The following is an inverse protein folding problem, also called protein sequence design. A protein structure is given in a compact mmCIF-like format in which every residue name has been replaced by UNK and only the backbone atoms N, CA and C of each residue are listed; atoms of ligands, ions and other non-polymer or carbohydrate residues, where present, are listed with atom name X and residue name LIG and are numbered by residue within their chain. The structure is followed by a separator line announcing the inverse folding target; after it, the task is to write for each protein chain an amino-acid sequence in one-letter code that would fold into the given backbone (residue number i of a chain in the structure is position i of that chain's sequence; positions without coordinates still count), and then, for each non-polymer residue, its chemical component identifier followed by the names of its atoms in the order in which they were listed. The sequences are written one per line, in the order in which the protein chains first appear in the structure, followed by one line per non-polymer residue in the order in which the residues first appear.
data_IF_892200482033
#
_entry.id   IF_892200482033
#
_cell.length_a   1.000
_cell.length_b   1.000
_cell.length_c   1.000
_cell.angle_alpha   90.00
_cell.angle_beta   90.00
_cell.angle_gamma   90.00
#
_symmetry.space_group_name_H-M   'P 1'
#
loop_
_entity.id
_entity.type
_entity.pdbx_description
1 polymer ?
#
# COMPACT_ATOMS: atom_id res chain seq x y z
N UNK A 1 -1.42 -6.62 8.31
CA UNK A 1 -2.20 -6.39 7.61
C UNK A 1 -3.26 -5.65 7.10
N UNK A 2 -2.37 -5.00 5.76
CA UNK A 2 -3.59 -4.06 5.08
C UNK A 2 -4.78 -5.26 4.44
N UNK A 3 -5.47 -5.10 4.81
CA UNK A 3 -6.98 -5.56 4.09
C UNK A 3 -7.28 -4.75 2.83
N UNK A 4 -7.14 -3.43 2.70
CA UNK A 4 -7.01 -2.74 1.33
C UNK A 4 -5.57 -1.91 1.77
N UNK A 5 -4.70 -1.50 0.50
CA UNK A 5 -4.19 -0.03 0.35
C UNK A 5 -5.17 0.81 0.54
N UNK A 6 -4.63 1.96 1.34
CA UNK A 6 -5.07 3.33 1.58
C UNK A 6 -5.21 4.40 0.49
N UNK A 7 -4.06 3.97 -0.72
CA UNK A 7 -3.71 4.64 -1.63
C UNK A 7 -4.68 4.42 -2.77
N UNK A 8 -5.19 3.64 -2.97
CA UNK A 8 -6.50 3.07 -3.87
C UNK A 8 -7.58 4.09 -3.84
N UNK A 9 -7.73 4.77 -5.02
CA UNK A 9 -8.90 5.49 -5.12
C UNK A 9 -9.93 5.32 -6.31
N UNK A 10 -11.39 5.09 -6.54
CA UNK A 10 -11.80 5.08 -7.37
C UNK A 10 -12.51 6.39 -8.04
N UNK A 11 -12.24 6.58 -9.10
CA UNK A 11 -12.62 7.54 -9.74
C UNK A 11 -13.02 7.68 -10.98
N UNK A 12 -14.29 7.87 -11.36
CA UNK A 12 -14.58 8.35 -12.99
C UNK A 12 -14.55 9.28 -13.74
N UNK A 13 -13.35 10.40 -13.60
CA UNK A 13 -12.72 11.49 -14.57
C UNK A 13 -11.07 11.51 -14.02
N UNK A 14 -11.03 11.80 -14.76
CA UNK A 14 -9.06 12.37 -14.31
C UNK A 14 -8.08 11.90 -16.12
N UNK A 15 -6.83 12.56 -16.29
CA UNK A 15 -6.24 12.94 -17.76
C UNK A 15 -7.30 13.74 -18.26
N UNK A 16 -7.70 14.82 -18.15
CA UNK A 16 -8.79 15.32 -18.76
C UNK A 16 -10.21 14.72 -19.85
N UNK A 17 -10.56 13.18 -18.94
CA UNK A 17 -11.50 12.41 -19.70
C UNK A 17 -11.83 11.63 -18.44
N UNK A 18 -13.64 11.87 -18.93
CA UNK A 18 -14.04 10.75 -18.11
C UNK A 18 -15.14 9.73 -18.37
N UNK A 19 -14.91 9.06 -17.66
CA UNK A 19 -15.69 7.43 -17.70
C UNK A 19 -16.98 7.44 -17.18
N UNK A 20 -17.72 6.22 -17.81
CA UNK A 20 -18.86 5.91 -17.26
C UNK A 20 -18.32 5.11 -15.98
N UNK A 21 -17.56 4.19 -15.65
CA UNK A 21 -17.67 3.70 -14.42
C UNK A 21 -16.07 4.50 -13.93
N UNK A 22 -16.57 4.22 -12.41
CA UNK A 22 -15.51 4.65 -11.42
C UNK A 22 -14.10 3.32 -12.07
N UNK A 23 -13.51 4.10 -11.88
CA UNK A 23 -11.35 3.23 -12.69
C UNK A 23 -10.57 3.53 -11.44
N UNK A 24 -10.05 2.05 -11.01
CA UNK A 24 -8.71 2.51 -9.70
C UNK A 24 -8.06 3.04 -10.19
N UNK A 25 -7.52 4.11 -9.68
CA UNK A 25 -6.82 5.53 -9.40
C UNK A 25 -5.93 4.93 -8.12
N UNK A 26 -4.22 5.23 -8.36
CA UNK A 26 -3.10 4.78 -7.59
C UNK A 26 -3.17 6.13 -7.37
N UNK A 27 -3.33 7.11 -5.89
CA UNK A 27 -2.73 8.56 -5.30
C UNK A 27 -1.33 8.62 -5.25
N UNK A 28 -0.12 7.34 -4.89
CA UNK A 28 1.17 7.63 -5.25
C UNK A 28 2.24 7.46 -6.22
N UNK A 29 1.08 6.84 -7.48
CA UNK A 29 2.25 7.25 -8.69
C UNK A 29 1.10 8.07 -9.37
N UNK A 30 0.24 8.68 -8.58
CA UNK A 30 -1.33 9.67 -9.76
C UNK A 30 -1.58 9.70 -10.45
N UNK A 31 -2.24 8.09 -10.59
CA UNK A 31 -2.68 7.67 -12.07
C UNK A 31 -3.40 6.36 -11.87
N UNK A 32 -4.01 6.03 -12.86
CA UNK A 32 -4.99 4.71 -13.38
C UNK A 32 -4.18 3.61 -12.88
N UNK A 33 -4.48 2.90 -12.37
CA UNK A 33 -3.90 1.00 -12.51
C UNK A 33 -4.41 0.41 -13.03
N UNK A 34 -3.49 -0.57 -13.47
CA UNK A 34 -3.45 -1.71 -14.31
C UNK A 34 -5.10 -2.77 -13.36
N UNK A 35 -5.74 -3.26 -14.06
CA UNK A 35 -6.58 -4.16 -13.00
C UNK A 35 -5.99 -5.23 -12.22
N UNK A 36 -4.53 -5.59 -12.60
CA UNK A 36 -4.29 -6.87 -11.84
C UNK A 36 -3.28 -5.90 -10.96
N UNK A 37 -2.99 -4.63 -10.84
CA UNK A 37 -2.69 -3.95 -9.82
C UNK A 37 -3.52 -3.78 -8.76
N UNK A 38 -4.53 -3.38 -9.18
CA UNK A 38 -5.96 -3.07 -8.65
C UNK A 38 -6.48 -4.21 -7.79
N UNK A 39 -6.22 -5.45 -8.30
CA UNK A 39 -6.83 -6.44 -7.52
C UNK A 39 -5.81 -6.54 -6.28
N UNK A 40 -4.21 -6.76 -6.51
CA UNK A 40 -3.45 -6.51 -5.47
C UNK A 40 -3.60 -5.23 -4.64
N UNK A 41 -4.20 -3.98 -4.85
CA UNK A 41 -4.25 -3.06 -3.93
C UNK A 41 -5.56 -3.14 -3.28
N UNK A 42 -6.50 -3.93 -3.50
CA UNK A 42 -7.80 -4.77 -2.96
C UNK A 42 -7.66 -5.96 -2.52
N UNK A 43 -6.37 -6.15 -1.55
CA UNK A 43 -6.33 -7.90 -1.32
C UNK A 43 -7.26 -8.84 -1.68
N UNK A 44 -7.29 -9.22 -3.15
CA UNK A 44 -8.00 -9.87 -3.43
C UNK A 44 -7.14 -11.16 -3.98
N UNK A 45 -7.74 -12.36 -4.10
CA UNK A 45 -7.22 -13.51 -4.50
C UNK A 45 -6.12 -13.81 -3.42
N UNK A 46 -6.01 -13.02 -1.92
CA UNK A 46 -4.97 -13.43 -0.82
C UNK A 46 -3.54 -12.60 -1.41
N UNK A 47 -3.69 -11.80 -2.19
CA UNK A 47 -2.56 -10.66 -2.21
C UNK A 47 -2.39 -9.74 -1.43
N UNK A 48 -1.05 -9.35 -0.81
CA UNK A 48 -1.21 -8.28 0.12
C UNK A 48 -0.45 -7.05 -0.24
N UNK A 49 -1.00 -5.81 -0.22
CA UNK A 49 -0.61 -4.59 -0.52
C UNK A 49 0.59 -4.44 -0.43
N UNK A 50 1.09 -4.58 1.01
CA UNK A 50 2.14 -4.37 0.99
C UNK A 50 3.54 -5.30 0.46
N UNK A 51 3.30 -6.54 0.48
CA UNK A 51 4.08 -7.60 0.13
C UNK A 51 4.20 -7.43 -1.33
N UNK A 52 3.03 -7.32 -1.94
CA UNK A 52 3.44 -7.31 -3.64
C UNK A 52 3.04 -6.48 -4.61
N UNK A 53 2.66 -5.01 -4.09
CA UNK A 53 2.38 -3.85 -4.39
C UNK A 53 4.09 -3.28 -4.45
N UNK A 54 4.72 -2.71 -5.25
CA UNK A 54 5.80 -2.25 -5.58
C UNK A 54 6.12 -0.64 -5.43
N UNK A 55 4.79 -0.26 -5.31
CA UNK A 55 4.65 1.11 -4.70
C UNK A 55 3.64 1.61 -3.42
N UNK A 56 3.08 0.82 -2.80
CA UNK A 56 2.62 0.53 -1.78
C UNK A 56 3.43 1.19 -0.48
N UNK A 57 3.02 2.40 0.01
CA UNK A 57 3.34 3.41 1.25
C UNK A 57 2.76 2.82 2.12
N UNK A 58 3.13 2.48 3.24
CA UNK A 58 2.09 1.98 4.47
C UNK A 58 1.43 3.78 4.90
N UNK A 59 0.25 3.63 5.18
CA UNK A 59 -0.20 4.78 5.87
C UNK A 59 0.89 5.01 7.56
N UNK A 60 0.53 6.19 7.47
CA UNK A 60 1.48 6.41 9.24
C UNK A 60 0.55 5.95 10.16
N UNK A 61 0.53 4.61 10.54
CA UNK A 61 -0.18 3.93 11.63
C UNK A 61 1.07 4.40 12.59
N UNK A 62 1.21 4.62 13.14
CA UNK A 62 2.04 5.41 14.42
C UNK A 62 2.20 3.71 15.35
N UNK A 63 3.97 3.04 14.68
CA UNK A 63 3.82 1.59 14.84
C UNK A 63 5.32 2.03 15.22
N UNK A 64 5.81 2.70 16.06
CA UNK A 64 7.06 2.73 16.67
C UNK A 64 7.24 1.32 17.33
N UNK A 65 7.57 0.26 16.33
CA UNK A 65 8.03 -0.86 17.11
C UNK A 65 9.63 -0.77 17.38
N UNK A 66 9.91 0.35 18.22
CA UNK A 66 11.41 -0.06 18.96
C UNK A 66 11.38 -1.20 20.15
N UNK A 67 11.13 -2.41 19.40
CA UNK A 67 11.75 -3.12 21.07
C UNK A 67 13.49 -3.00 20.41
N UNK A 68 14.17 -2.14 20.59
CA UNK A 68 15.16 -2.24 21.34
C UNK A 68 15.92 -3.35 21.34
N UNK A 69 17.04 -3.81 21.08
CA UNK A 69 18.30 -3.72 21.12
C UNK A 69 18.95 -3.86 22.72
N UNK A 70 18.04 -5.47 23.18
CA UNK A 70 19.19 -5.87 24.23
C UNK A 70 20.23 -6.37 24.02
N UNK A 71 21.01 -5.33 23.72
CA UNK A 71 22.37 -5.04 24.11
C UNK A 71 22.94 -6.02 25.32
N UNK A 72 23.40 -7.06 25.35
CA UNK A 72 23.89 -7.57 26.31
C UNK A 72 25.48 -7.45 25.99
N UNK A 73 26.32 -6.73 26.41
CA UNK A 73 27.79 -6.06 26.49
C UNK A 73 28.39 -7.39 27.93
N UNK A 74 28.31 -8.42 27.55
CA UNK A 74 29.01 -9.61 28.58
C UNK A 74 30.49 -9.02 27.90
N UNK A 75 31.31 -7.53 28.22
CA UNK A 75 32.23 -7.90 28.67
C UNK A 75 33.09 -8.48 29.81
N UNK A 76 33.83 -9.44 29.78
CA UNK A 76 34.69 -9.48 31.24
C UNK A 76 34.06 -10.69 32.52
N UNK A 77 34.18 -12.09 31.97
CA UNK A 77 35.87 -12.53 33.17
C UNK A 77 36.00 -13.96 32.36
#
# INVERSE_FOLDING_TARGET
MAETCPHLAYREEGDERSFETARAFCTVTESFVQPMRADVCNARYELDPAADCEFYVAPESGSDSTADESESPDADR
#
